data_IF_820314853502
#
_entry.id   IF_820314853502
#
_cell.length_a   1.000
_cell.length_b   1.000
_cell.length_c   1.000
_cell.angle_alpha   90.00
_cell.angle_beta   90.00
_cell.angle_gamma   90.00
#
_symmetry.space_group_name_H-M   'P 1'
#
loop_
_entity.id
_entity.type
_entity.pdbx_description
1 polymer ?
#
# COMPACT_ATOMS: atom_id res chain seq x y z
N UNK A 1 23.60 67.61 -12.08
CA UNK A 1 24.07 66.29 -11.64
C UNK A 1 23.03 65.28 -11.67
N UNK A 2 23.09 64.20 -12.51
CA UNK A 2 21.42 63.37 -11.94
C UNK A 2 22.03 62.15 -11.33
N UNK A 3 21.69 61.44 -10.47
CA UNK A 3 21.75 60.29 -9.83
C UNK A 3 20.68 59.33 -9.93
N UNK A 4 21.30 58.21 -10.93
CA UNK A 4 20.57 57.26 -10.94
C UNK A 4 20.40 55.87 -10.23
N UNK A 5 19.36 56.02 -9.55
CA UNK A 5 19.14 54.68 -8.58
C UNK A 5 18.95 53.77 -9.08
N UNK A 6 19.91 52.28 -9.21
CA UNK A 6 19.87 51.23 -10.43
C UNK A 6 18.74 50.62 -8.82
N UNK A 7 17.59 50.36 -8.87
CA UNK A 7 16.78 49.03 -8.29
C UNK A 7 17.44 47.97 -8.56
N UNK A 8 18.20 47.00 -7.96
CA UNK A 8 18.25 45.66 -7.61
C UNK A 8 17.01 44.79 -7.43
N UNK A 9 16.41 44.44 -8.46
CA UNK A 9 14.91 43.82 -8.77
C UNK A 9 15.57 42.00 -7.85
N UNK A 10 15.66 41.47 -7.07
CA UNK A 10 15.95 40.51 -6.44
C UNK A 10 15.18 39.39 -6.37
N UNK A 11 14.81 38.49 -7.81
CA UNK A 11 13.76 37.63 -7.89
C UNK A 11 14.22 36.47 -7.16
N UNK A 12 13.35 36.49 -6.18
CA UNK A 12 13.71 34.74 -4.94
C UNK A 12 12.86 33.96 -6.28
N UNK A 13 13.83 33.12 -6.49
CA UNK A 13 13.03 31.92 -7.10
C UNK A 13 12.89 31.21 -6.33
N UNK A 14 11.57 30.60 -5.82
CA UNK A 14 11.01 29.74 -4.83
C UNK A 14 11.08 28.47 -5.32
N UNK A 15 12.45 27.67 -5.34
CA UNK A 15 12.05 26.12 -5.66
C UNK A 15 11.12 25.63 -4.74
N UNK A 16 10.43 25.15 -4.78
CA UNK A 16 9.95 23.88 -4.40
C UNK A 16 10.21 22.88 -4.42
N UNK A 17 10.57 22.46 -3.09
CA UNK A 17 11.42 21.08 -2.34
C UNK A 17 10.14 20.15 -2.70
N UNK A 18 10.24 18.91 -3.79
CA UNK A 18 9.10 18.50 -3.98
C UNK A 18 8.93 16.70 -2.08
N UNK A 19 7.48 17.40 -1.77
CA UNK A 19 7.22 16.72 -0.76
C UNK A 19 7.56 15.48 -0.28
N UNK A 20 8.45 15.60 0.72
CA UNK A 20 8.79 14.05 1.21
C UNK A 20 8.26 13.12 1.60
N UNK A 21 7.95 12.22 1.04
CA UNK A 21 6.98 10.98 0.97
C UNK A 21 7.15 10.54 2.95
N UNK A 22 6.38 10.18 3.46
CA UNK A 22 6.16 9.85 4.79
C UNK A 22 6.78 8.12 4.69
N UNK A 23 7.29 8.16 5.67
CA UNK A 23 8.00 6.61 5.72
C UNK A 23 6.52 5.82 6.75
N UNK A 24 6.38 4.66 5.94
CA UNK A 24 4.88 4.42 6.87
C UNK A 24 5.75 2.55 7.53
N UNK A 25 6.61 1.89 6.70
CA UNK A 25 6.56 0.58 7.35
C UNK A 25 7.80 0.69 8.09
N UNK A 26 7.47 -0.06 9.40
CA UNK A 26 7.98 -0.38 10.73
C UNK A 26 8.75 -1.15 10.66
N UNK A 27 10.39 -1.00 10.51
CA UNK A 27 11.26 -1.86 10.23
C UNK A 27 11.45 -3.11 11.59
N UNK A 28 11.30 -1.91 13.03
CA UNK A 28 11.61 -2.86 13.99
C UNK A 28 10.31 -3.52 14.10
N UNK A 29 9.20 -4.19 13.77
CA UNK A 29 8.23 -4.93 14.09
C UNK A 29 8.56 -6.22 13.26
N UNK A 30 8.24 -7.31 13.40
CA UNK A 30 8.49 -8.91 13.15
C UNK A 30 7.27 -8.94 12.40
N UNK A 31 7.85 -8.76 10.67
CA UNK A 31 6.69 -9.07 9.88
C UNK A 31 5.52 -9.96 9.92
N UNK A 32 5.82 -11.43 10.86
CA UNK A 32 5.25 -12.24 10.20
C UNK A 32 4.34 -12.39 11.31
N UNK A 33 4.43 -12.11 13.20
CA UNK A 33 3.85 -11.23 14.31
C UNK A 33 2.51 -10.88 13.32
N UNK A 34 3.25 -9.80 13.02
CA UNK A 34 2.29 -8.20 11.93
C UNK A 34 1.20 -9.00 11.32
N UNK A 35 1.79 -9.84 10.99
CA UNK A 35 0.59 -10.97 9.36
C UNK A 35 -0.15 -11.57 10.54
N UNK A 36 0.26 -12.25 11.52
CA UNK A 36 -0.91 -13.20 12.53
C UNK A 36 -1.42 -12.33 13.20
N UNK A 37 -1.04 -11.52 13.78
CA UNK A 37 -2.01 -10.11 14.13
C UNK A 37 -3.05 -9.76 13.19
N UNK A 38 -2.80 -9.40 12.57
CA UNK A 38 -3.79 -8.86 11.71
C UNK A 38 -4.74 -9.84 11.12
N UNK A 39 -4.58 -10.69 11.20
CA UNK A 39 -5.26 -11.83 10.43
C UNK A 39 -6.29 -11.99 11.71
N UNK A 40 -5.87 -12.11 13.39
CA UNK A 40 -6.22 -11.96 14.24
C UNK A 40 -7.81 -11.10 13.82
N UNK A 41 -7.12 -9.97 13.62
CA UNK A 41 -7.88 -8.62 13.73
C UNK A 41 -9.14 -8.60 12.82
N UNK A 42 -8.86 -9.45 11.56
CA UNK A 42 -9.32 -9.79 10.84
C UNK A 42 -10.93 -10.73 10.57
N UNK A 43 -10.01 -12.14 11.51
CA UNK A 43 -11.30 -12.56 11.94
C UNK A 43 -12.45 -12.21 13.10
N UNK A 44 -11.84 -11.21 13.67
CA UNK A 44 -12.64 -10.79 14.91
C UNK A 44 -13.78 -9.58 14.15
N UNK A 45 -13.03 -8.65 13.15
CA UNK A 45 -14.19 -8.04 12.55
C UNK A 45 -14.70 -8.40 11.12
N UNK A 46 -14.64 -9.72 10.85
CA UNK A 46 -14.85 -10.10 9.26
C UNK A 46 -15.06 -9.15 8.12
N UNK A 47 -13.51 -8.97 8.13
CA UNK A 47 -12.73 -8.54 7.29
C UNK A 47 -11.59 -9.29 6.72
N UNK A 48 -10.96 -8.59 5.73
CA UNK A 48 -10.10 -9.21 4.94
C UNK A 48 -8.26 -8.28 5.28
N UNK A 49 -7.41 -9.00 5.26
CA UNK A 49 -6.16 -8.63 5.50
C UNK A 49 -5.32 -8.19 3.79
N UNK A 50 -5.36 -6.66 3.91
CA UNK A 50 -4.58 -5.81 2.78
C UNK A 50 -3.09 -5.96 3.24
N UNK A 51 -1.74 -6.93 2.53
CA UNK A 51 -0.41 -6.82 2.75
C UNK A 51 -0.10 -5.64 1.72
N UNK A 52 0.18 -4.34 1.90
CA UNK A 52 1.22 -4.02 1.30
C UNK A 52 2.34 -4.40 1.25
N UNK A 53 3.53 -5.36 0.58
CA UNK A 53 4.40 -5.78 0.84
C UNK A 53 5.64 -4.64 0.20
N UNK A 54 6.33 -4.38 0.91
CA UNK A 54 7.60 -3.24 0.33
C UNK A 54 8.85 -3.06 1.75
N UNK A 55 8.98 -1.55 1.24
CA UNK A 55 9.71 -0.94 2.58
C UNK A 55 10.05 0.62 2.32
N UNK A 56 10.57 1.52 2.99
CA UNK A 56 10.54 2.50 2.93
C UNK A 56 11.90 2.88 2.04
N UNK A 57 12.90 2.10 1.49
CA UNK A 57 13.52 2.30 0.76
C UNK A 57 12.48 2.54 -0.77
N UNK A 58 11.52 2.19 -1.13
CA UNK A 58 10.78 2.08 -2.46
C UNK A 58 9.75 2.50 -2.55
N UNK A 59 10.24 4.08 -3.30
CA UNK A 59 9.43 5.07 -3.79
C UNK A 59 7.82 4.49 -4.34
N UNK A 60 7.51 3.94 -5.25
CA UNK A 60 6.28 3.33 -5.20
C UNK A 60 5.55 2.76 -4.49
N UNK A 61 6.22 2.27 -3.43
CA UNK A 61 5.31 1.85 -2.19
C UNK A 61 4.98 2.79 -1.63
N UNK A 62 5.52 3.82 -0.92
CA UNK A 62 5.27 5.32 -0.33
C UNK A 62 4.34 5.54 -1.20
N UNK A 63 4.29 5.64 -2.11
CA UNK A 63 3.28 6.76 -3.69
C UNK A 63 1.60 6.14 -3.18
N UNK A 64 1.83 5.13 -2.97
CA UNK A 64 0.72 3.69 -2.76
C UNK A 64 0.23 4.16 -1.70
N UNK A 65 1.11 4.36 -0.66
CA UNK A 65 0.15 4.37 0.32
C UNK A 65 -0.06 5.83 0.78
N UNK A 66 0.55 6.55 0.68
CA UNK A 66 0.38 8.00 0.28
C UNK A 66 -0.99 8.25 -0.45
N UNK A 67 -1.07 7.33 -1.33
CA UNK A 67 -2.46 7.66 -2.35
C UNK A 67 -3.99 7.56 -2.00
N UNK A 68 -3.58 5.82 -1.58
CA UNK A 68 -4.78 5.40 -0.81
C UNK A 68 -5.27 5.84 0.71
N UNK A 69 -4.49 6.61 1.28
CA UNK A 69 -4.68 7.09 2.39
C UNK A 69 -5.41 8.56 1.94
N UNK A 70 -5.02 9.58 1.04
CA UNK A 70 -5.46 10.62 0.98
C UNK A 70 -6.42 10.67 -0.15
N UNK A 71 -7.14 9.64 -0.55
CA UNK A 71 -8.40 9.52 -1.27
C UNK A 71 -9.09 9.01 -0.08
N UNK A 72 -10.34 9.73 0.10
CA UNK A 72 -11.54 9.29 1.19
C UNK A 72 -12.36 8.20 0.76
N UNK A 73 -12.78 8.00 -0.49
CA UNK A 73 -13.42 6.86 -1.17
C UNK A 73 -12.86 5.46 -1.17
N UNK A 74 -11.31 5.62 -1.20
CA UNK A 74 -10.72 4.29 -1.45
C UNK A 74 -10.09 4.12 0.08
N UNK A 75 -9.71 5.29 0.87
CA UNK A 75 -9.52 5.14 2.33
C UNK A 75 -10.90 4.40 3.19
N UNK A 76 -11.94 5.01 2.51
CA UNK A 76 -13.35 4.24 3.54
C UNK A 76 -13.53 2.60 3.11
N UNK A 77 -12.99 2.65 1.46
CA UNK A 77 -13.41 1.34 1.38
C UNK A 77 -12.17 0.32 2.21
N UNK A 78 -11.13 1.15 2.30
CA UNK A 78 -9.89 -0.28 3.50
C UNK A 78 -10.42 -0.54 4.80
N UNK A 79 -10.76 0.78 5.17
CA UNK A 79 -11.47 0.72 6.51
C UNK A 79 -12.12 -0.14 7.20
N UNK A 80 -13.32 -0.03 5.82
CA UNK A 80 -14.43 -1.00 6.27
C UNK A 80 -13.98 -2.53 5.76
N UNK A 81 -13.80 -2.99 4.86
CA UNK A 81 -13.52 -4.22 4.60
C UNK A 81 -11.82 -4.88 4.51
N UNK A 82 -10.55 -4.13 5.20
CA UNK A 82 -9.68 -4.69 5.26
C UNK A 82 -9.05 -4.29 6.95
N UNK A 83 -8.38 -5.04 6.99
CA UNK A 83 -7.15 -4.89 8.04
C UNK A 83 -5.64 -4.58 7.11
N UNK A 84 -5.35 -3.13 6.84
CA UNK A 84 -4.23 -3.16 6.01
C UNK A 84 -3.54 -2.36 6.75
N UNK A 85 -2.10 -3.51 6.53
CA UNK A 85 -0.51 -3.86 6.81
C UNK A 85 0.18 -3.42 5.76
N UNK A 86 1.50 -2.62 6.28
CA UNK A 86 2.51 -2.45 5.59
C UNK A 86 3.75 -3.27 6.36
N UNK A 87 4.02 -4.11 5.16
CA UNK A 87 4.61 -5.65 5.67
C UNK A 87 5.90 -4.98 5.08
N UNK A 88 7.20 -5.00 5.82
CA UNK A 88 8.66 -4.43 5.68
C UNK A 88 9.50 -5.42 4.91
N UNK A 89 9.98 -5.33 3.58
CA UNK A 89 10.81 -6.28 3.05
C UNK A 89 11.92 -5.89 2.63
N UNK A 90 12.92 -6.36 2.76
CA UNK A 90 14.51 -5.90 2.39
C UNK A 90 15.23 -6.84 1.03
N UNK A 91 15.53 -7.76 1.65
CA UNK A 91 15.61 -8.65 0.09
C UNK A 91 15.86 -10.24 0.94
N UNK A 92 15.67 -11.07 0.09
CA UNK A 92 16.04 -12.21 0.30
C UNK A 92 16.98 -12.95 0.95
N UNK A 93 18.41 -12.05 1.08
CA UNK A 93 19.71 -12.26 2.08
C UNK A 93 19.15 -12.36 3.54
N UNK A 94 17.66 -11.23 3.98
CA UNK A 94 17.51 -11.28 5.34
C UNK A 94 16.40 -11.90 5.62
N UNK A 95 16.74 -13.31 7.04
CA UNK A 95 16.06 -13.49 7.33
C UNK A 95 14.19 -13.27 7.59
N UNK A 96 13.83 -12.38 7.95
CA UNK A 96 12.83 -12.19 7.89
C UNK A 96 11.77 -11.75 6.86
N UNK A 97 12.39 -11.55 6.24
CA UNK A 97 12.11 -11.50 4.24
C UNK A 97 11.86 -12.57 3.77
N UNK A 98 12.92 -13.36 4.10
CA UNK A 98 12.86 -14.62 3.48
C UNK A 98 11.19 -15.60 4.06
N UNK A 99 11.48 -15.14 5.33
CA UNK A 99 10.18 -15.70 6.33
C UNK A 99 8.75 -15.16 5.50
N UNK A 100 8.76 -13.59 5.06
CA UNK A 100 7.79 -13.23 4.44
C UNK A 100 7.14 -13.79 3.14
N UNK A 101 8.86 -14.16 2.79
CA UNK A 101 8.34 -15.22 1.00
C UNK A 101 8.08 -16.04 1.01
N UNK A 102 8.13 -16.94 2.19
CA UNK A 102 7.42 -18.24 2.82
C UNK A 102 6.15 -17.86 2.58
N UNK A 103 5.73 -16.97 3.82
CA UNK A 103 4.38 -16.81 4.39
C UNK A 103 3.23 -16.84 3.21
N UNK A 104 3.81 -15.90 2.00
CA UNK A 104 2.91 -14.97 1.46
C UNK A 104 3.12 -15.70 0.09
N UNK A 105 4.17 -16.82 -0.33
CA UNK A 105 4.02 -17.20 -1.35
C UNK A 105 4.94 -16.92 -2.44
N UNK A 106 5.72 -15.99 -2.07
CA UNK A 106 6.92 -15.19 -3.01
C UNK A 106 6.56 -13.51 -3.89
N UNK A 107 5.44 -13.14 -2.83
CA UNK A 107 5.12 -12.47 -3.50
C UNK A 107 5.84 -11.11 -4.65
N UNK A 108 7.71 -11.04 -3.92
CA UNK A 108 8.62 -10.03 -4.49
C UNK A 108 8.72 -10.42 -5.73
N UNK A 109 8.20 -11.62 -6.99
CA UNK A 109 8.56 -12.16 -8.09
C UNK A 109 7.24 -10.89 -8.88
N UNK A 110 6.87 -10.12 -8.48
CA UNK A 110 5.53 -8.96 -8.83
C UNK A 110 6.45 -7.82 -8.48
N UNK A 111 7.59 -7.44 -8.47
CA UNK A 111 8.09 -5.83 -7.83
C UNK A 111 7.84 -5.65 -6.53
N UNK A 112 7.96 -3.99 -6.35
CA UNK A 112 7.35 -3.40 -4.98
C UNK A 112 6.66 -2.21 -5.78
N UNK A 113 5.96 -1.99 -4.94
CA UNK A 113 4.61 -2.68 -3.37
C UNK A 113 3.98 -4.18 -4.59
N UNK A 114 3.91 -4.77 -3.57
CA UNK A 114 2.73 -6.29 -3.84
C UNK A 114 2.13 -6.23 -2.94
N UNK A 115 0.53 -6.10 -3.35
CA UNK A 115 -0.15 -5.93 -2.59
C UNK A 115 -0.76 -7.72 -2.05
N UNK A 116 -1.09 -8.24 -1.54
CA UNK A 116 -1.35 -9.85 -0.98
C UNK A 116 -2.93 -9.60 0.15
N UNK A 117 -3.65 -9.89 -0.59
CA UNK A 117 -5.00 -10.54 -0.02
C UNK A 117 -5.09 -11.64 0.92
N UNK A 118 -5.31 -11.63 2.11
CA UNK A 118 -5.44 -12.52 3.00
C UNK A 118 -7.19 -12.26 3.48
N UNK A 119 -7.83 -13.72 3.57
CA UNK A 119 -8.94 -13.90 4.53
C UNK A 119 -8.69 -14.06 5.99
N UNK A 120 -9.90 -14.15 7.04
CA UNK A 120 -9.52 -14.01 8.44
C UNK A 120 -9.86 -15.34 8.89
N UNK A 121 -8.92 -16.62 7.79
CA UNK A 121 -8.01 -17.77 7.99
C UNK A 121 -6.57 -17.88 7.63
N UNK A 122 -6.29 -16.48 7.27
CA UNK A 122 -5.24 -16.54 7.06
C UNK A 122 -4.71 -17.27 5.39
N UNK A 123 -5.21 -17.51 4.84
CA UNK A 123 -5.44 -18.25 3.54
C UNK A 123 -5.50 -16.71 2.02
N UNK A 124 -4.58 -16.93 1.45
CA UNK A 124 -4.45 -16.24 0.42
C UNK A 124 -4.91 -16.17 -0.27
N UNK A 125 -6.06 -15.07 -1.01
CA UNK A 125 -7.25 -15.28 -2.03
C UNK A 125 -6.62 -14.73 -3.09
N UNK A 126 -5.30 -13.70 -3.19
CA UNK A 126 -5.09 -12.54 -4.38
C UNK A 126 -3.50 -12.19 -3.95
N UNK A 127 -2.43 -11.95 -5.07
CA UNK A 127 -2.05 -11.55 -5.43
C UNK A 127 -1.82 -10.26 -6.30
N UNK A 128 -1.97 -9.28 -6.01
CA UNK A 128 -1.60 -8.53 -6.79
C UNK A 128 -0.39 -7.58 -7.58
N UNK A 129 0.01 -7.70 -8.83
CA UNK A 129 1.10 -6.89 -8.64
C UNK A 129 0.82 -5.43 -9.26
N UNK A 130 1.27 -4.36 -8.57
CA UNK A 130 1.16 -3.22 -8.22
C UNK A 130 1.05 -2.22 -9.04
N UNK A 131 1.67 -2.50 -10.57
CA UNK A 131 2.43 -2.01 -11.63
C UNK A 131 0.73 -1.94 -12.60
N UNK A 132 -0.37 -2.74 -12.27
CA UNK A 132 -1.14 -3.03 -13.00
C UNK A 132 -2.30 -2.29 -12.43
N UNK A 133 -1.59 -1.20 -11.49
CA UNK A 133 -2.87 -0.32 -11.03
C UNK A 133 -2.28 1.33 -11.09
N UNK A 134 -0.90 1.52 -11.78
CA UNK A 134 -0.51 2.52 -11.93
C UNK A 134 -0.84 3.55 -13.27
N UNK A 135 -0.75 4.49 -13.03
CA UNK A 135 -1.04 5.65 -14.05
C UNK A 135 -0.09 6.81 -14.39
N UNK A 136 0.70 6.66 -14.86
CA UNK A 136 1.49 7.73 -15.47
C UNK A 136 2.84 7.78 -13.78
N UNK A 137 2.99 8.85 -13.31
CA UNK A 137 3.59 9.10 -11.99
C UNK A 137 3.19 8.56 -11.04
N UNK A 138 1.78 8.31 -11.14
CA UNK A 138 0.80 7.81 -9.81
C UNK A 138 0.01 6.26 -9.96
N UNK A 139 -0.72 6.52 -9.44
CA UNK A 139 -2.18 4.82 -9.39
C UNK A 139 -3.37 5.38 -9.96
N UNK A 140 -4.12 4.71 -9.90
CA UNK A 140 -5.57 5.16 -11.36
C UNK A 140 -6.24 4.60 -9.96
N UNK A 141 -7.47 5.86 -9.59
CA UNK A 141 -7.90 5.64 -8.50
C UNK A 141 -8.95 4.63 -8.34
N UNK A 142 -9.92 4.76 -10.08
CA UNK A 142 -10.69 3.07 -10.85
C UNK A 142 -10.19 2.10 -10.53
N UNK A 143 -8.63 1.98 -11.14
CA UNK A 143 -8.11 0.24 -11.03
C UNK A 143 -7.34 -0.01 -9.56
N UNK A 144 -7.62 0.77 -8.70
CA UNK A 144 -7.57 0.65 -7.21
C UNK A 144 -8.75 0.50 -6.73
N UNK A 145 -9.35 1.45 -6.60
CA UNK A 145 -10.86 0.54 -6.17
C UNK A 145 -11.47 -0.58 -6.69
N UNK A 146 -11.35 -0.64 -8.18
CA UNK A 146 -12.18 -1.82 -8.48
C UNK A 146 -11.08 -3.33 -7.79
N UNK A 147 -9.40 -3.10 -7.93
CA UNK A 147 -9.19 -4.30 -7.54
C UNK A 147 -9.75 -4.48 -5.78
N UNK A 148 -10.15 -3.45 -5.39
CA UNK A 148 -10.26 -3.45 -3.74
C UNK A 148 -11.79 -4.17 -3.70
N UNK A 149 -12.43 -3.20 -4.40
CA UNK A 149 -14.20 -3.72 -4.39
C UNK A 149 -14.19 -5.58 -4.56
N UNK A 150 -13.22 -6.00 -5.51
CA UNK A 150 -13.14 -7.19 -6.44
C UNK A 150 -13.18 -8.25 -5.12
N UNK A 151 -12.37 -8.28 -4.02
CA UNK A 151 -11.81 -8.87 -2.96
C UNK A 151 -12.49 -8.44 -1.91
N UNK A 152 -13.28 -7.29 -1.22
CA UNK A 152 -13.82 -7.67 -0.09
C UNK A 152 -14.61 -9.09 0.34
N UNK A 153 -15.05 -8.78 1.90
CA UNK A 153 -15.23 -10.27 2.33
C UNK A 153 -17.11 -10.77 2.01
N UNK A 154 -17.55 -9.94 1.35
CA UNK A 154 -19.09 -9.52 0.62
C UNK A 154 -18.77 -10.16 -0.71
N UNK A 155 -17.84 -9.42 -1.74
CA UNK A 155 -17.28 -10.12 -2.94
C UNK A 155 -16.92 -12.05 -3.09
N UNK A 156 -16.12 -12.11 -1.95
CA UNK A 156 -15.30 -13.23 -1.75
C UNK A 156 -16.28 -14.53 -1.45
N UNK A 157 -17.46 -13.99 -0.96
CA UNK A 157 -18.47 -15.18 -0.10
C UNK A 157 -19.03 -15.91 -1.21
N UNK A 158 -19.69 -16.94 -0.33
CA UNK A 158 -20.25 -18.31 -1.02
C UNK A 158 -21.79 -17.44 -1.74
N UNK A 159 -22.35 -16.46 -1.90
CA UNK A 159 -23.68 -15.87 -1.48
C UNK A 159 -24.31 -15.83 -2.79
N UNK A 160 -23.52 -15.78 -3.96
CA UNK A 160 -23.86 -15.93 -5.19
C UNK A 160 -24.20 -17.89 -5.37
N UNK A 161 -24.17 -18.57 -4.70
CA UNK A 161 -24.64 -19.92 -4.99
C UNK A 161 -26.23 -20.16 -4.22
N UNK A 162 -26.86 -19.06 -3.73
CA UNK A 162 -27.78 -19.23 -2.65
C UNK A 162 -28.89 -19.11 -3.92
N UNK A 163 -28.38 -18.27 -5.53
CA UNK A 163 -29.66 -17.77 -6.01
C UNK A 163 -30.02 -18.58 -7.05
N UNK A 164 -30.07 -19.93 -7.05
CA UNK A 164 -30.35 -21.23 -7.98
C UNK A 164 -31.58 -21.42 -7.60
#
# INVERSE_FOLDING_TARGET
MRRLLAILVMTFLSASLPAQLKKVYNESIDPIEQIDSAIMAAKQSQRHVLCQVGGNWCPWCLKFADFVTKDDEIFKMLQDNYIYIHVNYTSLKDEKSRQVAERLQNPSRFGFPVLVILNGQGKILHTQDSAMLENGESYNKEMVLRFLKNWTPEACSDHWKVQK
#
